data_IF_900724174788
#
_entry.id   IF_900724174788
#
_cell.length_a   1.000
_cell.length_b   1.000
_cell.length_c   1.000
_cell.angle_alpha   90.00
_cell.angle_beta   90.00
_cell.angle_gamma   90.00
#
_symmetry.space_group_name_H-M   'P 1'
#
loop_
_entity.id
_entity.type
_entity.pdbx_description
1 polymer ?
#
# COMPACT_ATOMS: atom_id res chain seq x y z
N UNK A 1 14.74 3.71 -20.03
CA UNK A 1 13.31 3.19 -20.92
C UNK A 1 12.34 3.05 -19.76
N UNK A 2 11.09 4.01 -20.48
CA UNK A 2 9.99 3.61 -18.83
C UNK A 2 9.39 2.34 -19.18
N UNK A 3 9.41 2.02 -18.12
CA UNK A 3 8.75 0.50 -17.86
C UNK A 3 7.51 0.39 -18.23
N UNK A 4 6.94 -0.69 -18.81
CA UNK A 4 5.39 -1.30 -18.91
C UNK A 4 5.00 -1.23 -17.93
N UNK A 5 3.34 -0.50 -16.91
CA UNK A 5 2.81 -0.43 -16.29
C UNK A 5 2.17 -1.31 -16.16
N UNK A 6 1.25 -2.48 -15.45
CA UNK A 6 0.46 -3.58 -15.46
C UNK A 6 -0.42 -3.44 -14.25
N UNK A 7 -1.37 -4.64 -14.26
CA UNK A 7 -2.61 -5.23 -13.49
C UNK A 7 -2.06 -6.24 -12.81
N UNK A 8 -0.80 -7.16 -13.76
CA UNK A 8 -0.78 -8.51 -12.81
C UNK A 8 0.59 -8.00 -12.31
N UNK A 9 0.59 -7.55 -10.77
CA UNK A 9 1.07 -7.99 -10.09
C UNK A 9 2.30 -8.51 -9.58
N UNK A 10 2.05 -9.85 -10.26
CA UNK A 10 3.27 -11.18 -10.07
C UNK A 10 4.33 -10.99 -10.81
N UNK A 11 4.34 -9.89 -11.85
CA UNK A 11 5.13 -9.13 -13.00
C UNK A 11 6.46 -8.00 -11.94
N UNK A 12 7.48 -9.26 -11.86
CA UNK A 12 8.41 -8.02 -10.23
C UNK A 12 8.69 -7.10 -11.39
N UNK A 13 9.07 -7.08 -12.67
CA UNK A 13 10.05 -5.58 -13.35
C UNK A 13 9.14 -5.10 -14.16
N UNK A 14 7.73 -4.94 -13.69
CA UNK A 14 6.74 -4.18 -14.15
C UNK A 14 6.24 -3.19 -13.14
N UNK A 15 5.75 -1.77 -13.90
CA UNK A 15 5.57 -0.50 -12.77
C UNK A 15 3.74 -1.43 -12.09
N UNK A 16 3.23 -1.36 -11.04
CA UNK A 16 1.80 -1.11 -10.81
C UNK A 16 1.39 -0.51 -10.99
N UNK A 17 0.01 -0.85 -11.77
CA UNK A 17 -0.50 0.38 -12.36
C UNK A 17 -1.16 1.66 -11.80
N UNK A 18 -0.88 1.59 -10.63
CA UNK A 18 -1.36 2.81 -9.13
C UNK A 18 -0.35 3.33 -9.06
N UNK A 19 1.56 2.91 -9.97
CA UNK A 19 2.41 4.19 -9.62
C UNK A 19 2.27 4.73 -11.22
N UNK A 20 1.31 5.55 -11.27
CA UNK A 20 1.55 6.07 -12.47
C UNK A 20 2.50 7.53 -12.50
N UNK A 21 2.84 7.89 -11.91
CA UNK A 21 3.89 9.27 -11.51
C UNK A 21 4.82 8.57 -11.48
N UNK A 22 5.78 7.41 -11.07
CA UNK A 22 6.74 6.49 -10.75
C UNK A 22 7.06 5.50 -11.79
N UNK A 23 8.45 5.30 -12.40
CA UNK A 23 9.00 4.35 -12.65
C UNK A 23 9.56 3.61 -11.47
N UNK A 24 8.91 2.86 -10.74
CA UNK A 24 8.99 1.95 -9.26
C UNK A 24 8.41 0.53 -10.15
N UNK A 25 9.28 -0.43 -10.43
CA UNK A 25 9.08 -1.78 -10.86
C UNK A 25 8.22 -2.40 -8.82
N UNK A 26 7.30 -3.78 -9.15
CA UNK A 26 6.83 -4.39 -8.77
C UNK A 26 7.81 -4.46 -7.51
N UNK A 27 9.13 -5.32 -7.88
CA UNK A 27 10.12 -5.98 -7.18
C UNK A 27 10.88 -4.64 -6.21
N UNK A 28 10.40 -3.23 -6.85
CA UNK A 28 11.72 -2.15 -5.86
C UNK A 28 10.69 -1.91 -5.46
N UNK A 29 9.45 -2.14 -5.11
CA UNK A 29 8.56 -1.32 -4.40
C UNK A 29 8.27 -2.66 -3.25
N UNK A 30 8.13 -3.72 -3.62
CA UNK A 30 8.53 -4.45 -1.89
C UNK A 30 9.83 -4.43 -1.71
N UNK A 31 10.66 -4.71 -2.24
CA UNK A 31 11.91 -4.09 -1.55
C UNK A 31 12.04 -3.11 -0.95
N UNK A 32 11.69 -1.75 -0.86
CA UNK A 32 11.43 -0.60 -0.29
C UNK A 32 10.56 -0.89 0.72
N UNK A 33 9.38 -2.03 1.07
CA UNK A 33 8.48 -1.77 2.32
C UNK A 33 9.21 -2.71 2.96
N UNK A 34 10.16 -3.78 2.60
CA UNK A 34 10.90 -4.65 3.64
C UNK A 34 12.26 -4.10 4.02
N UNK A 35 12.72 -3.32 3.45
CA UNK A 35 14.25 -3.14 3.93
C UNK A 35 14.33 -0.94 3.64
N UNK A 36 13.33 -0.46 3.23
CA UNK A 36 13.59 0.84 3.20
C UNK A 36 13.64 1.82 4.12
N UNK A 37 14.22 2.92 4.37
CA UNK A 37 13.56 3.37 5.96
C UNK A 37 12.09 3.51 5.97
N UNK A 38 12.29 4.14 7.21
CA UNK A 38 10.89 4.10 7.77
C UNK A 38 10.09 5.39 6.98
N UNK A 39 10.36 6.36 6.76
CA UNK A 39 9.24 7.33 5.90
C UNK A 39 9.43 6.75 4.45
N UNK A 40 10.30 6.20 4.25
CA UNK A 40 9.92 5.74 2.96
C UNK A 40 9.01 4.36 2.47
N UNK A 41 8.85 3.49 3.41
CA UNK A 41 7.81 2.77 3.69
C UNK A 41 6.65 3.63 3.90
N UNK A 42 6.70 4.03 4.71
CA UNK A 42 5.11 4.74 5.35
C UNK A 42 4.70 5.43 3.94
N UNK A 43 5.34 6.47 3.28
CA UNK A 43 5.26 7.13 2.04
C UNK A 43 4.37 6.10 1.10
N UNK A 44 5.59 5.15 0.70
CA UNK A 44 4.58 4.36 -0.30
C UNK A 44 3.43 3.30 0.77
N UNK A 45 3.57 2.73 1.88
CA UNK A 45 2.18 2.45 2.35
C UNK A 45 0.82 3.17 1.97
N UNK A 46 1.18 4.59 2.63
CA UNK A 46 0.01 5.53 1.88
C UNK A 46 -0.36 5.79 0.66
N UNK A 47 0.52 5.75 0.06
CA UNK A 47 0.14 5.56 -1.85
C UNK A 47 -0.46 4.86 -1.94
N UNK A 48 -0.01 3.51 -1.81
CA UNK A 48 -0.70 1.71 -2.34
C UNK A 48 -2.00 2.38 -1.59
N UNK A 49 -2.28 2.85 -0.26
CA UNK A 49 -3.61 2.97 0.27
C UNK A 49 -4.45 3.81 -0.71
N UNK A 50 -3.94 5.07 -1.23
CA UNK A 50 -4.63 5.91 -1.87
C UNK A 50 -4.83 5.37 -2.92
N UNK A 51 -4.31 4.53 -4.10
CA UNK A 51 -4.03 4.85 -5.17
C UNK A 51 -4.91 3.26 -5.53
N UNK A 52 -4.29 2.33 -5.06
CA UNK A 52 -4.55 0.70 -5.31
C UNK A 52 -5.86 0.32 -5.05
N UNK A 53 -6.15 -0.63 -5.71
CA UNK A 53 -7.83 -1.08 -5.07
C UNK A 53 -7.26 -1.98 -3.72
N UNK A 54 -8.05 -2.37 -2.81
CA UNK A 54 -8.69 -2.41 -1.58
C UNK A 54 -7.58 -4.09 -1.92
N UNK A 55 -8.46 -4.34 -2.39
CA UNK A 55 -7.70 -6.25 -2.45
C UNK A 55 -6.43 -6.22 -3.10
N UNK A 56 -5.83 -5.09 -4.36
CA UNK A 56 -4.45 -5.26 -4.09
C UNK A 56 -3.72 -4.94 -3.41
N UNK A 57 -4.22 -4.07 -2.51
CA UNK A 57 -3.01 -3.35 -1.60
C UNK A 57 -2.08 -4.41 -0.68
N UNK A 58 -3.81 -5.53 0.37
CA UNK A 58 -2.64 -6.60 0.91
C UNK A 58 -1.24 -7.41 -0.20
N UNK A 59 -1.15 -7.10 -0.89
CA UNK A 59 -0.11 -7.65 -1.64
C UNK A 59 1.11 -7.13 -1.49
N UNK A 60 1.26 -6.29 -0.87
CA UNK A 60 2.59 -5.56 -0.07
C UNK A 60 2.64 -5.33 1.12
N UNK A 61 1.56 -5.35 1.67
CA UNK A 61 1.68 -5.58 3.66
C UNK A 61 0.51 -6.25 4.22
N UNK A 62 0.81 -6.24 4.88
CA UNK A 62 -0.32 -6.90 6.13
C UNK A 62 -1.34 -5.80 7.07
N UNK A 63 -2.81 -6.04 7.14
CA UNK A 63 -3.48 -5.21 7.54
C UNK A 63 -3.19 -4.76 9.06
N UNK A 64 -2.70 -5.63 9.32
CA UNK A 64 -1.72 -5.71 11.08
C UNK A 64 -0.70 -4.54 11.22
N UNK A 65 0.11 -4.72 10.09
CA UNK A 65 0.98 -3.68 10.19
C UNK A 65 1.03 -2.40 9.55
N UNK A 66 -0.20 -1.93 9.04
CA UNK A 66 -1.02 -1.05 8.71
C UNK A 66 -1.31 -0.32 9.90
N UNK A 67 -2.05 -1.00 10.70
CA UNK A 67 -2.78 -0.85 11.62
C UNK A 67 -1.99 -0.12 13.28
N UNK A 68 -0.78 -0.97 13.01
CA UNK A 68 0.06 -0.52 13.88
C UNK A 68 0.69 0.68 13.95
N UNK A 69 0.90 1.32 12.77
CA UNK A 69 1.30 2.78 12.34
C UNK A 69 0.81 3.48 11.54
N UNK A 70 -0.46 3.57 12.12
CA UNK A 70 -1.66 4.09 11.81
C UNK A 70 -1.57 5.52 11.62
N UNK A 71 -1.11 6.03 13.32
CA UNK A 71 -0.97 7.43 13.38
C UNK A 71 0.16 8.50 12.34
N UNK A 72 1.20 7.16 11.67
CA UNK A 72 1.62 7.41 10.76
C UNK A 72 0.92 8.11 9.25
N UNK A 73 0.17 6.89 8.91
CA UNK A 73 0.05 6.61 7.54
C UNK A 73 -1.33 7.69 7.27
N UNK A 74 -2.13 7.31 7.98
CA UNK A 74 -3.63 8.24 8.35
C UNK A 74 -3.67 9.57 7.75
N UNK A 75 -2.76 10.57 7.82
CA UNK A 75 -2.10 12.00 8.07
C UNK A 75 -2.46 12.36 6.39
N UNK A 76 -1.72 11.36 5.57
CA UNK A 76 -1.42 11.09 4.19
C UNK A 76 -2.43 10.75 3.12
N UNK A 77 -4.10 10.11 3.76
CA UNK A 77 -4.64 9.61 2.85
C UNK A 77 -5.42 10.32 2.78
N UNK A 78 -5.60 11.67 3.19
CA UNK A 78 -6.92 12.83 2.42
C UNK A 78 -8.61 11.60 2.70
N UNK A 79 -8.98 11.88 1.63
CA UNK A 79 -10.27 11.66 1.21
C UNK A 79 -10.37 9.57 1.83
N UNK A 80 -8.98 9.15 1.55
CA UNK A 80 -9.88 7.56 1.30
C UNK A 80 -8.87 7.06 3.19
N UNK A 81 -8.71 8.27 3.99
CA UNK A 81 -8.93 7.71 5.21
C UNK A 81 -10.17 7.40 5.88
N UNK A 82 -11.10 7.44 5.56
CA UNK A 82 -12.65 7.16 6.55
C UNK A 82 -13.25 5.97 5.82
N UNK A 83 -12.66 5.62 4.31
CA UNK A 83 -12.72 4.26 3.36
C UNK A 83 -11.72 3.06 4.59
N UNK A 84 -10.61 3.52 4.71
CA UNK A 84 -9.87 2.22 5.38
C UNK A 84 -10.05 1.97 6.82
N UNK A 85 -10.74 3.69 7.35
CA UNK A 85 -11.18 3.03 8.77
C UNK A 85 -12.40 2.52 8.80
N UNK A 86 -13.34 2.24 7.80
CA UNK A 86 -14.08 1.53 7.88
C UNK A 86 -14.13 0.40 7.88
N UNK A 87 -13.12 -0.41 7.01
CA UNK A 87 -12.28 -1.30 6.68
C UNK A 87 -12.41 -2.18 8.36
N UNK A 88 -11.08 -0.98 8.48
CA UNK A 88 -10.46 -2.00 9.96
C UNK A 88 -11.36 -1.75 11.03
N UNK A 89 -11.88 -1.03 10.80
CA UNK A 89 -13.12 -1.29 12.17
C UNK A 89 -14.11 -2.45 12.06
N UNK A 90 -14.53 -2.85 10.62
CA UNK A 90 -15.22 -3.86 10.12
C UNK A 90 -14.71 -5.05 10.48
N UNK A 91 -13.48 -5.11 10.14
CA UNK A 91 -12.48 -6.13 9.96
C UNK A 91 -12.05 -6.67 11.62
N UNK A 92 -12.14 -5.23 12.83
CA UNK A 92 -11.94 -5.70 14.02
C UNK A 92 -12.99 -6.34 14.56
N UNK A 93 -14.53 -6.19 14.15
CA UNK A 93 -15.54 -6.83 14.85
C UNK A 93 -15.84 -8.01 14.29
N UNK A 94 -15.38 -8.45 13.22
CA UNK A 94 -15.42 -9.78 12.06
C UNK A 94 -14.26 -10.30 12.88
N UNK A 95 -13.79 -10.15 13.94
CA UNK A 95 -11.96 -10.67 14.36
C UNK A 95 -11.43 -10.93 13.50
N UNK A 96 -11.01 -10.68 12.79
CA UNK A 96 -10.12 -10.58 11.66
C UNK A 96 -8.62 -9.80 11.51
N UNK A 97 -8.75 -8.87 12.60
CA UNK A 97 -8.03 -7.50 12.99
C UNK A 97 -7.62 -7.77 14.55
N UNK A 98 -6.40 -7.74 14.79
CA UNK A 98 -6.61 -7.25 16.54
C UNK A 98 -6.04 -6.24 16.68
#
# INVERSE_FOLDING_TARGET
MERRRTSDLSREDAVPYFLWDEDTSVAELRRVLREGPESLRIHYVAKILREARPEHAWLFFRPEDVRARWTEVRPRLGRMTAVWEFLFDQWARDGLLA
#
